data_IF_258306158563
#
_entry.id   IF_258306158563
#
_cell.length_a   1.000
_cell.length_b   1.000
_cell.length_c   1.000
_cell.angle_alpha   90.00
_cell.angle_beta   90.00
_cell.angle_gamma   90.00
#
_symmetry.space_group_name_H-M   'P 1'
#
loop_
_entity.id
_entity.type
_entity.pdbx_description
1 polymer ?
#
# COMPACT_ATOMS: atom_id res chain seq x y z
N UNK A 1 17.73 17.30 2.12
CA UNK A 1 18.22 17.15 3.86
C UNK A 1 16.54 17.79 4.58
N UNK A 2 15.55 18.12 4.56
CA UNK A 2 14.97 18.47 5.24
C UNK A 2 13.35 16.76 5.49
N UNK A 3 13.68 16.13 4.58
CA UNK A 3 12.65 14.72 4.15
C UNK A 3 12.52 14.02 5.43
N UNK A 4 13.34 13.92 6.29
CA UNK A 4 13.82 12.73 6.99
C UNK A 4 13.08 13.47 8.63
N UNK A 5 13.40 14.67 9.23
CA UNK A 5 13.08 15.83 9.73
C UNK A 5 10.95 15.27 9.60
N UNK A 6 10.58 15.82 8.87
CA UNK A 6 9.61 16.06 8.30
C UNK A 6 8.93 14.32 8.41
N UNK A 7 8.99 13.36 7.89
CA UNK A 7 8.84 12.20 8.72
C UNK A 7 8.81 11.70 10.25
N UNK A 8 9.52 12.19 10.37
CA UNK A 8 9.72 11.86 11.97
C UNK A 8 8.88 12.45 12.43
N UNK A 9 8.49 13.97 11.79
CA UNK A 9 7.60 15.09 13.07
C UNK A 9 5.79 14.44 12.13
N UNK A 10 5.83 13.78 11.18
CA UNK A 10 4.26 13.27 10.77
C UNK A 10 4.10 12.21 11.21
N UNK A 11 4.87 10.83 11.87
CA UNK A 11 5.24 9.64 11.99
C UNK A 11 4.73 9.32 13.44
N UNK A 12 5.49 10.52 14.64
CA UNK A 12 5.84 10.40 15.88
C UNK A 12 4.09 10.64 16.20
N UNK A 13 3.10 11.75 15.76
CA UNK A 13 2.06 11.80 16.20
C UNK A 13 1.12 10.89 16.15
N UNK A 14 0.96 10.30 15.33
CA UNK A 14 -0.05 8.98 14.80
C UNK A 14 0.46 7.59 16.06
N UNK A 15 2.21 7.55 16.07
CA UNK A 15 2.37 6.89 16.81
C UNK A 15 2.19 6.64 18.44
N UNK A 16 2.71 8.08 18.68
CA UNK A 16 1.84 8.85 20.10
C UNK A 16 0.36 8.11 20.71
N UNK A 17 -0.58 8.45 19.75
CA UNK A 17 -1.77 7.95 19.62
C UNK A 17 -2.21 6.67 19.98
N UNK A 18 -1.35 6.13 18.85
CA UNK A 18 -1.64 4.67 18.31
C UNK A 18 -1.25 3.76 19.72
N UNK A 19 -0.11 3.75 20.06
CA UNK A 19 0.43 2.90 21.53
C UNK A 19 -0.40 3.10 22.97
N UNK A 20 -0.96 4.21 23.17
CA UNK A 20 -2.08 4.26 24.23
C UNK A 20 -3.23 3.32 24.53
N UNK A 21 -3.92 3.59 22.70
CA UNK A 21 -5.07 3.07 22.23
C UNK A 21 -4.73 0.83 22.45
N UNK A 22 -3.18 0.82 21.87
CA UNK A 22 -2.72 -0.20 21.79
C UNK A 22 -2.82 -0.49 23.18
N UNK A 23 -2.25 -0.33 23.86
CA UNK A 23 -2.11 -0.85 25.48
C UNK A 23 -3.46 -1.05 26.16
N UNK A 24 -4.49 -0.10 25.87
CA UNK A 24 -5.89 -0.61 26.09
C UNK A 24 -6.51 -1.36 25.53
N UNK A 25 -6.12 -1.42 24.05
CA UNK A 25 -7.16 -2.58 23.56
C UNK A 25 -6.54 -3.92 24.03
N UNK A 26 -5.14 -4.39 24.25
CA UNK A 26 -4.78 -5.40 25.02
C UNK A 26 -5.81 -6.40 25.80
N UNK A 27 -5.96 -4.81 27.10
CA UNK A 27 -7.13 -5.50 27.95
C UNK A 27 -8.43 -5.68 27.32
N UNK A 28 -8.84 -4.94 26.34
CA UNK A 28 -10.22 -5.33 26.40
C UNK A 28 -10.37 -6.78 25.66
N UNK A 29 -9.46 -7.44 24.78
CA UNK A 29 -9.35 -8.18 23.88
C UNK A 29 -9.98 -9.63 24.33
N UNK A 30 -9.71 -9.66 25.30
CA UNK A 30 -10.30 -11.24 26.13
C UNK A 30 -11.61 -11.22 26.49
N UNK A 31 -12.53 -9.81 25.67
CA UNK A 31 -14.06 -10.22 25.97
C UNK A 31 -14.52 -10.75 24.13
N UNK A 32 -15.34 -11.21 23.99
CA UNK A 32 -15.80 -11.86 22.76
C UNK A 32 -16.27 -11.15 21.88
N UNK A 33 -16.43 -9.80 22.05
CA UNK A 33 -17.41 -9.23 21.59
C UNK A 33 -16.06 -8.10 20.83
N UNK A 34 -14.94 -7.99 20.94
CA UNK A 34 -13.91 -7.34 20.69
C UNK A 34 -13.40 -8.03 19.49
N UNK A 35 -13.27 -9.66 19.74
CA UNK A 35 -12.58 -10.77 18.75
C UNK A 35 -13.64 -10.62 17.12
N UNK A 36 -14.92 -10.50 18.10
CA UNK A 36 -15.92 -10.41 16.44
C UNK A 36 -16.07 -8.85 15.78
N UNK A 37 -15.55 -7.88 16.21
CA UNK A 37 -15.25 -6.18 15.72
C UNK A 37 -14.46 -6.76 14.71
N UNK A 38 -12.89 -7.49 15.60
CA UNK A 38 -11.79 -7.65 14.71
C UNK A 38 -11.42 -7.93 12.99
N UNK A 39 -12.69 -8.96 13.45
CA UNK A 39 -12.98 -9.63 12.12
C UNK A 39 -14.06 -9.13 10.92
N UNK A 40 -14.87 -8.31 11.26
CA UNK A 40 -15.00 -7.10 10.96
C UNK A 40 -13.72 -6.05 10.04
N UNK A 41 -13.24 -5.81 11.03
CA UNK A 41 -12.01 -4.74 10.91
C UNK A 41 -11.50 -5.53 9.47
N UNK A 42 -10.63 -6.19 9.65
CA UNK A 42 -9.99 -6.88 8.33
C UNK A 42 -10.49 -6.98 6.95
N UNK A 43 -12.04 -6.97 6.67
CA UNK A 43 -12.27 -6.80 5.14
C UNK A 43 -12.58 -5.02 5.20
N UNK A 44 -12.74 -4.24 6.11
CA UNK A 44 -12.96 -2.67 6.07
C UNK A 44 -11.54 -2.40 5.50
N UNK A 45 -10.37 -3.00 5.91
CA UNK A 45 -8.92 -2.28 5.85
C UNK A 45 -9.37 -2.44 4.46
N UNK A 46 -9.34 -3.62 3.66
CA UNK A 46 -9.14 -4.34 2.35
C UNK A 46 -10.02 -3.09 1.68
N UNK A 47 -11.31 -3.46 1.54
CA UNK A 47 -12.04 -2.09 1.12
C UNK A 47 -11.59 -0.39 1.16
N UNK A 48 -10.85 0.38 2.35
CA UNK A 48 -10.23 1.04 2.64
C UNK A 48 -8.77 1.20 1.40
N UNK A 49 -8.05 -0.20 1.27
CA UNK A 49 -7.20 0.01 0.07
C UNK A 49 -7.33 0.19 -1.00
N UNK A 50 -8.55 -1.00 -0.99
CA UNK A 50 -9.03 -0.99 -2.46
C UNK A 50 -9.29 0.00 -2.94
N UNK A 51 -10.05 1.36 -2.61
CA UNK A 51 -10.86 2.33 -3.13
C UNK A 51 -9.28 3.10 -4.03
N UNK A 52 -8.22 3.72 -2.75
CA UNK A 52 -7.51 4.48 -3.89
C UNK A 52 -6.12 3.52 -4.70
N UNK A 53 -6.27 2.49 -4.80
CA UNK A 53 -6.13 1.59 -6.22
C UNK A 53 -6.93 1.30 -7.01
N UNK A 54 -8.27 1.19 -6.88
CA UNK A 54 -8.63 1.61 -8.15
C UNK A 54 -8.78 3.40 -8.65
N UNK A 55 -8.28 3.88 -7.87
CA UNK A 55 -8.78 5.48 -8.46
C UNK A 55 -7.39 5.78 -9.08
N UNK A 56 -6.05 4.91 -8.41
CA UNK A 56 -4.85 4.96 -9.14
C UNK A 56 -5.02 4.61 -10.21
N UNK A 57 -5.66 3.05 -10.65
CA UNK A 57 -5.88 2.28 -12.16
C UNK A 57 -6.74 3.29 -12.69
N UNK A 58 -7.55 3.91 -12.20
CA UNK A 58 -8.72 5.07 -13.26
C UNK A 58 -7.40 5.76 -13.72
N UNK A 59 -6.69 6.44 -12.89
CA UNK A 59 -5.50 7.65 -13.42
C UNK A 59 -4.51 7.22 -14.11
N UNK A 60 -4.19 6.14 -14.14
CA UNK A 60 -3.24 5.73 -14.99
C UNK A 60 -3.34 5.22 -16.40
N UNK A 61 -4.91 5.18 -16.73
CA UNK A 61 -5.73 4.77 -17.76
C UNK A 61 -4.91 3.59 -18.36
N UNK A 62 -5.44 2.76 -17.67
CA UNK A 62 -5.02 1.27 -18.15
C UNK A 62 -5.55 0.64 -19.17
N UNK A 63 -4.83 1.33 -20.86
CA UNK A 63 -5.50 0.64 -21.65
C UNK A 63 -5.45 -1.05 -21.60
N UNK A 64 -6.38 -1.28 -22.68
CA UNK A 64 -6.55 -2.89 -22.77
C UNK A 64 -4.89 -3.60 -23.34
N UNK A 65 -4.12 -3.02 -23.79
CA UNK A 65 -2.63 -3.07 -23.96
C UNK A 65 -1.75 -2.77 -23.23
N UNK A 66 -2.45 -1.74 -22.08
CA UNK A 66 -0.80 -1.60 -20.94
C UNK A 66 -1.73 -2.41 -19.93
N UNK A 67 -2.32 -3.18 -19.47
CA UNK A 67 -2.73 -3.68 -18.42
C UNK A 67 -1.42 -4.80 -18.03
N UNK A 68 -0.93 -5.45 -18.85
CA UNK A 68 0.19 -6.31 -18.68
C UNK A 68 1.00 -6.35 -18.05
N UNK A 69 1.44 -4.73 -17.61
CA UNK A 69 2.27 -4.44 -17.14
C UNK A 69 1.78 -4.35 -15.33
N UNK A 70 1.09 -4.07 -14.89
CA UNK A 70 0.42 -3.66 -13.78
C UNK A 70 0.18 -5.43 -13.64
N UNK A 71 -0.38 -6.38 -13.95
CA UNK A 71 -0.39 -7.34 -14.02
C UNK A 71 0.86 -8.22 -14.00
N UNK A 72 1.30 -8.08 -14.47
CA UNK A 72 3.06 -8.83 -14.92
C UNK A 72 3.92 -8.34 -13.56
N UNK A 73 3.96 -6.83 -13.19
CA UNK A 73 4.31 -6.27 -11.65
C UNK A 73 3.51 -7.34 -10.53
N UNK A 74 2.65 -7.50 -10.59
CA UNK A 74 1.83 -7.97 -9.53
C UNK A 74 1.76 -9.18 -9.81
N UNK A 75 2.46 -10.13 -10.39
CA UNK A 75 2.46 -11.58 -10.29
C UNK A 75 4.09 -11.44 -10.59
N UNK A 76 5.06 -11.06 -10.43
CA UNK A 76 6.40 -11.24 -10.02
C UNK A 76 6.65 -10.97 -8.34
N UNK A 77 5.64 -9.60 -8.08
CA UNK A 77 5.62 -9.77 -6.51
C UNK A 77 5.39 -10.51 -5.81
N UNK A 78 3.88 -11.34 -6.41
CA UNK A 78 3.29 -12.30 -5.71
C UNK A 78 3.91 -13.88 -6.03
N UNK A 79 5.11 -13.94 -6.94
CA UNK A 79 5.92 -15.46 -7.25
C UNK A 79 7.19 -15.06 -6.94
N UNK A 80 7.72 -14.17 -6.87
CA UNK A 80 8.92 -13.93 -6.10
C UNK A 80 9.79 -13.40 -4.99
N UNK A 81 8.54 -12.99 -4.23
CA UNK A 81 8.58 -12.36 -2.93
C UNK A 81 10.03 -11.37 -2.90
N UNK A 82 10.52 -10.68 -4.34
CA UNK A 82 11.15 -9.71 -4.75
C UNK A 82 10.45 -8.26 -3.86
N UNK A 83 11.25 -7.69 -2.75
CA UNK A 83 11.30 -6.89 -2.58
C UNK A 83 10.54 -5.68 -3.51
N UNK A 84 9.23 -4.92 -3.14
CA UNK A 84 8.25 -4.12 -4.42
C UNK A 84 9.03 -3.11 -4.42
N UNK A 85 10.71 -2.63 -4.07
CA UNK A 85 11.53 -1.46 -4.11
C UNK A 85 12.08 -1.51 -5.51
N UNK A 86 12.59 -3.16 -6.09
CA UNK A 86 13.55 -3.52 -7.18
C UNK A 86 12.55 -3.02 -8.27
N UNK A 87 11.43 -3.93 -8.24
CA UNK A 87 9.99 -3.92 -9.16
C UNK A 87 9.61 -2.48 -9.79
N UNK A 88 9.74 -0.98 -8.73
CA UNK A 88 9.63 -0.27 -8.77
C UNK A 88 10.65 0.41 -9.71
N UNK A 89 11.69 0.25 -9.30
CA UNK A 89 13.27 0.49 -9.97
C UNK A 89 13.02 0.07 -11.98
N UNK A 90 12.79 -0.79 -11.77
CA UNK A 90 12.72 -1.80 -13.00
C UNK A 90 11.41 -1.01 -14.21
N UNK A 91 10.15 -1.27 -13.41
CA UNK A 91 9.16 -0.33 -14.20
C UNK A 91 9.36 0.89 -14.28
N UNK A 92 9.94 1.85 -13.29
CA UNK A 92 10.30 3.11 -13.58
C UNK A 92 11.18 3.44 -14.72
N UNK A 93 12.25 2.94 -14.93
CA UNK A 93 13.12 2.19 -16.26
C UNK A 93 12.61 1.80 -17.27
N UNK A 94 11.34 1.46 -17.36
CA UNK A 94 10.81 0.33 -19.09
C UNK A 94 10.35 1.10 -19.20
N UNK A 95 9.47 1.96 -18.18
CA UNK A 95 8.77 2.99 -18.28
C UNK A 95 9.24 4.22 -19.09
N UNK A 96 10.27 4.73 -18.63
CA UNK A 96 11.04 6.09 -18.82
C UNK A 96 11.80 5.68 -20.51
N UNK A 97 12.17 3.98 -20.96
CA UNK A 97 12.37 4.17 -22.16
C UNK A 97 11.59 3.76 -23.52
N UNK A 98 10.24 3.25 -22.72
CA UNK A 98 9.14 3.49 -23.77
C UNK A 98 8.70 4.77 -24.21
N UNK A 99 8.69 5.79 -23.02
CA UNK A 99 8.45 7.12 -23.19
C UNK A 99 9.46 7.59 -24.69
N UNK A 100 10.39 7.31 -24.49
CA UNK A 100 11.22 7.82 -25.55
C UNK A 100 10.96 7.12 -27.24
N UNK A 101 11.33 6.05 -27.43
CA UNK A 101 10.36 5.52 -28.28
C UNK A 101 9.51 5.67 -28.64
N UNK A 102 8.06 6.32 -28.36
CA UNK A 102 7.48 6.96 -28.67
C UNK A 102 7.02 8.39 -29.56
N UNK A 103 8.44 8.73 -29.29
CA UNK A 103 8.68 10.29 -29.61
C UNK A 103 9.16 10.46 -30.85
#
# INVERSE_FOLDING_TARGET
>A
RGSILTTFGTVLPSFLIILPIAIFFHNFKDNAIVERIFKGIRPAVVALITVPTFSMAKSAKINRYNIWIPAVSALLIWLLGFSPVWIIIGAGTLGYLMRNVKN
#
